data_IF_942444558486
#
_entry.id   IF_942444558486
#
_cell.length_a   1.000
_cell.length_b   1.000
_cell.length_c   1.000
_cell.angle_alpha   90.00
_cell.angle_beta   90.00
_cell.angle_gamma   90.00
#
_symmetry.space_group_name_H-M   'P 1'
#
loop_
_entity.id
_entity.type
_entity.pdbx_description
1 polymer ?
#
# COMPACT_ATOMS: atom_id res chain seq x y z
N UNK A 1 19.60 44.30 4.97
CA UNK A 1 18.66 43.64 4.23
C UNK A 1 18.20 42.29 4.67
N UNK A 2 17.48 42.22 5.78
CA UNK A 2 17.04 40.99 6.38
C UNK A 2 15.70 40.93 6.22
N UNK A 3 15.05 40.43 5.20
CA UNK A 3 13.23 40.86 5.24
C UNK A 3 13.18 39.16 5.67
N UNK A 4 12.69 38.86 7.15
CA UNK A 4 12.66 37.86 8.18
C UNK A 4 11.11 37.17 7.09
N UNK A 5 11.59 35.43 6.76
CA UNK A 5 10.81 34.61 6.33
C UNK A 5 9.24 34.72 7.30
N UNK A 6 8.52 35.71 6.73
CA UNK A 6 7.23 36.01 7.70
C UNK A 6 6.55 35.23 8.32
N UNK A 7 6.48 34.12 7.75
CA UNK A 7 5.75 32.73 8.76
C UNK A 7 6.58 31.46 8.74
N UNK A 8 8.09 31.87 8.78
CA UNK A 8 8.63 30.43 9.48
C UNK A 8 8.56 30.46 10.86
N UNK A 9 8.14 29.50 11.50
CA UNK A 9 7.58 29.55 13.59
C UNK A 9 6.83 30.01 13.81
N UNK A 10 5.53 30.34 12.57
CA UNK A 10 4.28 30.47 13.49
C UNK A 10 3.00 29.12 13.25
N UNK A 11 2.29 29.03 14.17
CA UNK A 11 1.91 27.41 13.99
C UNK A 11 0.16 28.15 13.17
N UNK A 12 0.51 27.63 12.23
CA UNK A 12 -0.54 28.01 10.55
C UNK A 12 -1.26 26.54 10.54
N UNK A 13 -2.66 26.82 9.91
CA UNK A 13 -2.73 25.82 9.02
C UNK A 13 -2.31 25.30 8.44
N UNK A 14 -2.54 23.72 8.03
CA UNK A 14 -1.86 22.78 6.93
C UNK A 14 -2.34 23.04 5.46
N UNK A 15 -1.50 23.58 4.67
CA UNK A 15 -1.77 23.71 3.23
C UNK A 15 -2.79 22.74 2.96
N UNK A 16 -2.29 21.77 2.88
CA UNK A 16 -3.21 20.14 2.80
C UNK A 16 -4.29 19.42 3.83
N UNK A 17 -4.68 20.55 4.56
CA UNK A 17 -5.36 20.27 5.66
C UNK A 17 -7.01 20.37 4.98
N UNK A 18 -7.33 21.05 4.25
CA UNK A 18 -9.03 20.85 3.85
C UNK A 18 -8.73 19.35 3.14
N UNK A 19 -8.15 19.16 2.62
CA UNK A 19 -8.32 17.85 1.42
C UNK A 19 -8.38 16.69 2.47
N UNK A 20 -7.79 16.61 3.22
CA UNK A 20 -7.66 15.92 4.39
C UNK A 20 -8.37 15.64 5.37
N UNK A 21 -8.97 16.79 5.42
CA UNK A 21 -10.16 16.75 6.77
C UNK A 21 -11.69 16.26 5.14
N UNK A 22 -11.45 17.12 4.74
CA UNK A 22 -13.03 16.52 3.87
C UNK A 22 -12.94 15.52 3.12
N UNK A 23 -12.19 14.73 3.24
CA UNK A 23 -12.16 12.99 2.51
C UNK A 23 -11.90 13.46 0.94
N UNK A 24 -11.14 14.49 0.75
CA UNK A 24 -11.23 15.24 -0.48
C UNK A 24 -9.78 14.13 -1.12
N UNK A 25 -8.90 14.24 -0.30
CA UNK A 25 -7.27 14.22 -0.79
C UNK A 25 -7.10 12.52 -1.01
N UNK A 26 -6.95 11.88 -2.29
CA UNK A 26 -6.47 10.92 -2.82
C UNK A 26 -4.78 10.77 -2.27
N UNK A 27 -5.79 8.97 -2.08
CA UNK A 27 -4.06 8.24 -1.78
C UNK A 27 -4.02 7.24 -2.92
N UNK A 28 -3.21 6.49 -2.33
CA UNK A 28 -2.69 5.28 -3.73
C UNK A 28 -3.98 4.33 -3.85
N UNK A 29 -4.72 4.03 -3.36
CA UNK A 29 -5.63 3.03 -2.79
C UNK A 29 -7.07 3.44 -3.43
N UNK A 30 -7.05 5.15 -3.45
CA UNK A 30 -8.43 6.33 -3.76
C UNK A 30 -8.03 5.85 -5.30
N UNK A 31 -7.28 5.64 -6.26
CA UNK A 31 -7.18 5.69 -7.63
C UNK A 31 -8.23 4.53 -8.64
N UNK A 32 -9.31 4.53 -8.66
CA UNK A 32 -10.14 3.80 -9.83
C UNK A 32 -9.74 3.60 -10.95
N UNK A 33 -9.03 2.15 -11.21
CA UNK A 33 -8.60 1.82 -11.93
C UNK A 33 -8.81 0.69 -12.71
N UNK A 34 -9.31 0.75 -13.97
CA UNK A 34 -10.21 -0.63 -14.99
C UNK A 34 -9.20 -1.62 -14.83
N UNK A 35 -10.29 -2.93 -14.33
CA UNK A 35 -9.53 -4.32 -14.57
C UNK A 35 -8.58 -4.42 -13.25
N UNK A 36 -8.77 -3.97 -12.32
CA UNK A 36 -7.53 -4.17 -11.11
C UNK A 36 -7.51 -5.29 -10.72
N UNK A 37 -6.74 -6.12 -10.44
CA UNK A 37 -6.27 -7.25 -9.85
C UNK A 37 -6.14 -7.25 -8.33
N UNK A 38 -6.69 -7.65 -7.29
CA UNK A 38 -6.44 -7.10 -5.87
C UNK A 38 -5.55 -8.44 -5.60
N UNK A 39 -4.55 -8.17 -4.46
CA UNK A 39 -3.07 -8.92 -3.95
C UNK A 39 -3.60 -9.02 -2.28
N UNK A 40 -3.55 -10.31 -1.88
CA UNK A 40 -3.17 -10.43 -0.61
C UNK A 40 -1.84 -11.18 -0.33
N UNK A 41 -1.26 -10.36 0.84
CA UNK A 41 -0.15 -11.12 1.21
C UNK A 41 0.02 -12.04 2.72
N UNK A 42 0.71 -13.46 2.00
CA UNK A 42 0.88 -14.11 2.96
C UNK A 42 2.72 -14.23 3.68
N UNK A 43 2.38 -14.08 4.89
CA UNK A 43 3.56 -13.63 5.68
C UNK A 43 4.20 -14.96 6.47
N UNK A 44 5.53 -15.11 6.30
CA UNK A 44 5.99 -16.40 7.36
C UNK A 44 5.41 -16.47 8.84
N UNK A 45 4.96 -17.72 9.38
CA UNK A 45 4.50 -18.00 10.35
C UNK A 45 5.62 -18.42 11.83
N UNK A 46 6.93 -18.03 11.11
CA UNK A 46 8.03 -18.05 12.01
C UNK A 46 8.88 -17.01 11.81
N UNK A 47 9.87 -16.92 12.91
CA UNK A 47 10.81 -15.59 12.97
C UNK A 47 11.69 -15.58 12.04
N UNK A 48 12.35 -17.03 11.75
CA UNK A 48 13.49 -17.44 11.33
C UNK A 48 13.45 -18.83 11.54
N UNK A 49 13.90 -19.24 9.77
CA UNK A 49 14.07 -20.46 8.86
C UNK A 49 14.29 -20.56 7.63
N UNK A 50 13.85 -21.78 7.25
CA UNK A 50 14.14 -22.22 5.80
C UNK A 50 12.68 -22.40 4.87
N UNK A 51 12.10 -22.26 3.87
CA UNK A 51 10.88 -22.97 3.19
C UNK A 51 11.51 -24.18 2.65
N UNK A 52 10.93 -24.97 3.53
CA UNK A 52 11.05 -26.55 2.96
C UNK A 52 10.27 -26.70 1.55
N UNK A 53 9.44 -26.56 1.69
CA UNK A 53 7.69 -26.69 1.05
C UNK A 53 7.19 -25.83 0.80
N UNK A 54 6.35 -25.97 -0.12
CA UNK A 54 5.31 -25.05 -0.14
C UNK A 54 3.93 -25.00 -1.58
N UNK A 55 2.85 -25.59 -0.77
CA UNK A 55 2.29 -26.33 -1.67
C UNK A 55 0.84 -24.81 -2.30
N UNK A 56 0.58 -24.37 -3.42
CA UNK A 56 -0.29 -23.27 -3.57
C UNK A 56 -1.17 -23.36 -4.05
N UNK A 57 -1.24 -25.22 -4.79
CA UNK A 57 -2.60 -26.24 -5.72
C UNK A 57 -3.57 -25.65 -5.33
N UNK A 58 -4.17 -25.58 -4.23
CA UNK A 58 -5.67 -25.46 -3.61
C UNK A 58 -5.97 -23.62 -4.22
N UNK A 59 -5.21 -23.05 -3.85
CA UNK A 59 -5.25 -21.56 -3.87
C UNK A 59 -4.99 -21.12 -5.25
N UNK A 60 -4.69 -21.62 -5.98
CA UNK A 60 -4.68 -21.49 -7.86
C UNK A 60 -5.64 -21.88 -8.36
N UNK A 61 -6.38 -22.79 -7.73
CA UNK A 61 -7.95 -23.20 -8.12
C UNK A 61 -8.86 -22.09 -7.48
N UNK A 62 -8.60 -21.73 -6.84
CA UNK A 62 -10.02 -21.02 -6.28
C UNK A 62 -10.21 -19.73 -7.24
N UNK A 63 -11.61 -19.22 -7.07
CA UNK A 63 -12.46 -18.65 -8.23
C UNK A 63 -11.88 -17.68 -7.92
N UNK A 64 -11.35 -16.79 -8.98
CA UNK A 64 -11.20 -15.88 -9.37
C UNK A 64 -9.51 -15.31 -8.98
N UNK A 65 -9.23 -16.42 -8.43
CA UNK A 65 -7.62 -16.27 -8.26
C UNK A 65 -6.89 -16.40 -9.69
N UNK A 66 -5.84 -15.16 -9.92
CA UNK A 66 -5.26 -14.89 -11.25
C UNK A 66 -3.78 -15.38 -11.04
N UNK A 67 -3.02 -15.49 -9.89
CA UNK A 67 -1.71 -15.97 -9.89
C UNK A 67 -1.68 -16.34 -8.29
N UNK A 68 -0.58 -17.08 -8.23
CA UNK A 68 0.34 -17.15 -6.91
C UNK A 68 1.69 -16.71 -7.10
N UNK A 69 2.06 -16.03 -6.54
CA UNK A 69 3.63 -15.29 -6.76
C UNK A 69 4.08 -15.84 -5.65
N UNK A 70 4.98 -16.96 -5.85
CA UNK A 70 6.43 -16.95 -4.25
C UNK A 70 7.41 -17.00 -5.07
N UNK A 71 8.41 -17.46 -4.57
CA UNK A 71 10.08 -17.57 -4.66
C UNK A 71 10.37 -18.81 -5.71
N UNK A 72 9.59 -19.28 -6.03
CA UNK A 72 9.49 -19.97 -7.18
C UNK A 72 9.10 -20.42 -8.22
N UNK A 73 8.22 -18.65 -8.26
CA UNK A 73 8.45 -18.47 -9.92
C UNK A 73 8.39 -16.98 -10.35
N UNK A 74 9.05 -16.08 -9.11
CA UNK A 74 9.44 -14.73 -9.16
C UNK A 74 11.08 -14.13 -8.45
#
# INVERSE_FOLDING_TARGET
MNERIKNVGQAMNRIDGLLKVTGTATYATDYAIKNTAYAVIFKSAIAAGKIIDLDTSEAEKAAGVLAVITHKNA
#
